data_IF_149275793350
#
_entry.id   IF_149275793350
#
_cell.length_a   1.000
_cell.length_b   1.000
_cell.length_c   1.000
_cell.angle_alpha   90.00
_cell.angle_beta   90.00
_cell.angle_gamma   90.00
#
_symmetry.space_group_name_H-M   'P 1'
#
loop_
_entity.id
_entity.type
_entity.pdbx_description
1 polymer ?
#
# COMPACT_ATOMS: atom_id res chain seq x y z
N UNK A 1 34.50 4.42 -25.14
CA UNK A 1 33.81 3.50 -24.27
C UNK A 1 32.62 4.77 -23.70
N UNK A 2 31.41 4.24 -24.43
CA UNK A 2 30.00 4.72 -24.22
C UNK A 2 29.58 4.73 -22.72
N UNK A 3 30.08 5.31 -22.07
CA UNK A 3 29.08 5.46 -20.60
C UNK A 3 27.42 5.25 -20.96
N UNK A 4 26.94 4.00 -20.76
CA UNK A 4 25.71 3.71 -20.89
C UNK A 4 25.33 4.40 -19.32
N UNK A 5 24.60 5.47 -19.81
CA UNK A 5 23.33 6.11 -18.86
C UNK A 5 23.20 4.81 -17.99
N UNK A 6 22.94 4.67 -16.98
CA UNK A 6 22.59 3.51 -15.78
C UNK A 6 21.13 4.79 -15.96
N UNK A 7 19.57 3.79 -16.83
CA UNK A 7 18.70 4.94 -16.24
C UNK A 7 18.32 4.21 -15.31
N UNK A 8 18.28 4.47 -13.86
CA UNK A 8 17.39 3.71 -12.66
C UNK A 8 16.18 4.92 -12.61
N UNK A 9 15.05 3.55 -11.89
CA UNK A 9 13.66 3.96 -11.67
C UNK A 9 13.79 4.28 -10.08
N UNK A 10 12.89 5.50 -9.85
CA UNK A 10 12.71 5.87 -8.63
C UNK A 10 12.24 5.84 -8.25
N UNK A 11 11.21 4.60 -7.15
CA UNK A 11 9.85 4.93 -6.71
C UNK A 11 9.88 5.44 -5.27
N UNK A 12 8.39 6.30 -5.23
CA UNK A 12 8.12 6.57 -3.97
C UNK A 12 7.32 5.46 -3.13
N UNK A 13 7.05 5.17 -1.85
CA UNK A 13 6.52 4.07 -1.23
C UNK A 13 6.18 4.87 -0.17
N UNK A 14 4.88 5.36 -0.09
CA UNK A 14 3.91 5.32 1.42
C UNK A 14 2.93 5.02 1.69
N UNK A 15 2.49 4.66 3.08
CA UNK A 15 1.51 4.04 3.77
C UNK A 15 0.20 4.45 4.45
N UNK A 16 -1.09 4.06 4.92
CA UNK A 16 -1.18 4.20 5.97
C UNK A 16 -1.58 5.67 6.29
N UNK A 17 -2.34 6.88 5.74
CA UNK A 17 -2.22 8.02 5.55
C UNK A 17 -3.92 8.28 6.20
N UNK A 18 -4.65 7.23 6.70
CA UNK A 18 -5.91 7.67 7.56
C UNK A 18 -6.29 8.71 7.51
N UNK A 19 -6.72 9.85 6.42
CA UNK A 19 -7.39 10.88 6.52
C UNK A 19 -8.59 10.58 6.79
N UNK A 20 -8.84 11.25 8.30
CA UNK A 20 -10.34 11.37 9.34
C UNK A 20 -11.06 12.24 8.74
N UNK A 21 -12.52 12.21 8.82
CA UNK A 21 -13.57 13.05 9.67
C UNK A 21 -14.34 12.24 9.81
N UNK A 22 -15.23 13.04 10.56
CA UNK A 22 -16.13 12.77 11.52
C UNK A 22 -17.60 12.40 10.82
N UNK A 23 -18.25 11.31 11.44
CA UNK A 23 -19.75 10.77 10.98
C UNK A 23 -20.55 12.11 10.90
N UNK A 24 -21.30 12.54 9.97
CA UNK A 24 -22.18 14.37 9.73
C UNK A 24 -23.62 13.51 10.39
N UNK A 25 -24.16 12.41 10.09
CA UNK A 25 -25.23 12.10 9.46
C UNK A 25 -25.05 10.56 10.43
N UNK A 26 -26.81 10.27 11.01
CA UNK A 26 -27.09 8.82 11.64
C UNK A 26 -26.72 7.86 11.13
N UNK A 27 -26.67 7.94 9.76
CA UNK A 27 -26.65 6.66 9.30
C UNK A 27 -24.90 5.91 9.20
N UNK A 28 -24.21 6.95 9.19
CA UNK A 28 -22.85 7.12 9.29
C UNK A 28 -22.51 6.63 10.40
N UNK A 29 -23.04 6.80 11.89
CA UNK A 29 -22.69 6.30 12.49
C UNK A 29 -23.50 4.80 13.16
N UNK A 30 -23.25 4.21 11.99
CA UNK A 30 -23.95 2.64 12.14
C UNK A 30 -23.15 1.77 12.14
N UNK A 31 -23.06 0.00 12.79
CA UNK A 31 -22.29 -0.59 12.47
C UNK A 31 -20.92 -0.05 13.37
N UNK A 32 -19.40 -1.11 12.64
CA UNK A 32 -18.34 -0.99 13.11
C UNK A 32 -17.88 0.55 13.36
N UNK A 33 -18.44 1.42 12.65
CA UNK A 33 -18.37 2.89 12.76
C UNK A 33 -18.08 3.69 13.86
N UNK A 34 -19.33 3.12 14.29
CA UNK A 34 -19.13 3.76 15.86
C UNK A 34 -17.91 3.54 16.98
N UNK A 35 -17.19 2.11 16.61
CA UNK A 35 -16.32 1.80 17.49
C UNK A 35 -15.03 2.66 17.09
N UNK A 36 -14.84 2.82 15.90
CA UNK A 36 -13.93 3.39 15.11
C UNK A 36 -13.82 4.56 15.44
N UNK A 37 -15.21 5.71 15.37
CA UNK A 37 -15.49 6.74 15.33
C UNK A 37 -15.08 7.21 17.00
N UNK A 38 -15.29 6.02 17.88
CA UNK A 38 -14.89 6.53 19.62
C UNK A 38 -13.66 6.61 19.48
N UNK A 39 -13.31 5.15 19.06
CA UNK A 39 -11.15 5.46 19.29
C UNK A 39 -10.38 6.74 18.31
N UNK A 40 -11.49 7.09 17.19
CA UNK A 40 -10.65 8.23 16.42
C UNK A 40 -10.84 9.19 17.11
N UNK A 41 -12.00 9.77 18.25
CA UNK A 41 -12.21 10.89 19.00
C UNK A 41 -11.38 10.84 19.66
N UNK A 42 -10.94 9.60 20.64
CA UNK A 42 -10.31 9.40 21.89
C UNK A 42 -8.48 9.61 21.76
N UNK A 43 -8.48 9.26 20.44
CA UNK A 43 -6.64 8.85 20.38
C UNK A 43 -6.10 8.89 19.46
N UNK A 44 -7.04 8.94 18.01
CA UNK A 44 -6.81 8.76 16.54
C UNK A 44 -6.09 10.10 16.06
N UNK A 45 -7.35 10.89 16.26
CA UNK A 45 -7.47 12.03 15.36
C UNK A 45 -6.36 13.08 15.28
N UNK A 46 -5.46 13.44 16.90
CA UNK A 46 -4.33 13.86 17.14
C UNK A 46 -2.99 13.05 16.47
N UNK A 47 -3.46 11.86 16.22
CA UNK A 47 -2.59 11.00 16.14
C UNK A 47 -1.50 11.11 14.04
N UNK A 48 -2.72 11.39 13.32
CA UNK A 48 -3.01 11.92 12.02
C UNK A 48 -3.42 12.80 11.78
N UNK A 49 -2.98 14.15 12.10
CA UNK A 49 -3.09 15.03 11.64
C UNK A 49 -2.86 15.43 10.01
N UNK A 50 -3.98 16.25 9.61
CA UNK A 50 -3.88 16.83 8.03
C UNK A 50 -1.94 17.69 7.91
N UNK A 51 -1.83 18.52 9.13
CA UNK A 51 -1.03 19.51 8.55
C UNK A 51 0.41 18.50 7.52
N UNK A 52 0.48 16.84 8.45
CA UNK A 52 1.52 15.93 8.19
C UNK A 52 1.55 15.56 6.43
N UNK A 53 -0.07 15.46 6.75
CA UNK A 53 -0.52 14.84 4.95
C UNK A 53 0.38 15.83 4.07
N UNK A 54 0.12 17.35 4.28
CA UNK A 54 0.02 18.51 3.24
C UNK A 54 1.22 18.56 3.64
N UNK A 55 2.42 18.29 4.97
CA UNK A 55 3.91 18.13 4.50
C UNK A 55 4.50 17.24 3.91
N UNK A 56 4.21 16.01 3.88
CA UNK A 56 4.47 15.11 3.09
C UNK A 56 4.22 15.33 1.44
N UNK A 57 3.14 15.63 1.04
CA UNK A 57 2.66 15.98 -0.16
C UNK A 57 4.12 16.87 -0.76
N UNK A 58 4.20 17.89 0.15
CA UNK A 58 5.20 18.90 -0.07
C UNK A 58 6.46 18.99 -0.16
N UNK A 59 7.17 17.62 0.47
CA UNK A 59 8.09 16.98 0.50
C UNK A 59 8.63 16.11 -0.72
N UNK A 60 7.38 15.52 -0.93
CA UNK A 60 7.40 14.45 -2.15
C UNK A 60 7.57 15.47 -3.29
N UNK A 61 6.57 16.51 -3.38
CA UNK A 61 6.76 17.31 -4.70
C UNK A 61 8.17 17.39 -5.03
N UNK A 62 9.27 17.29 -3.89
CA UNK A 62 10.47 18.44 -4.31
C UNK A 62 11.53 17.08 -4.88
N UNK A 63 10.90 16.42 -4.69
CA UNK A 63 11.79 14.99 -4.69
C UNK A 63 11.85 14.59 -6.63
N UNK A 64 12.73 13.89 -6.84
CA UNK A 64 12.48 13.43 -8.14
C UNK A 64 12.37 11.86 -7.92
N UNK A 65 11.17 11.34 -8.63
CA UNK A 65 10.56 10.15 -9.06
C UNK A 65 9.61 9.46 -10.03
N UNK A 66 9.96 8.28 -10.61
CA UNK A 66 9.54 8.00 -11.52
C UNK A 66 7.74 7.62 -11.29
N UNK A 67 7.69 6.72 -10.10
CA UNK A 67 6.90 6.18 -9.94
C UNK A 67 6.06 6.44 -8.26
N UNK A 68 4.96 6.21 -8.30
CA UNK A 68 4.27 6.66 -6.89
C UNK A 68 3.25 5.72 -6.26
N UNK A 69 3.68 4.61 -5.26
CA UNK A 69 3.14 3.85 -4.52
C UNK A 69 2.24 4.24 -3.45
N UNK A 70 1.33 3.88 -3.14
CA UNK A 70 0.40 3.96 -2.15
C UNK A 70 -0.31 2.55 -1.36
N UNK A 71 0.34 2.04 -0.76
CA UNK A 71 0.03 0.45 -0.35
C UNK A 71 -1.39 0.54 0.44
N UNK A 72 -2.53 1.75 0.50
CA UNK A 72 -3.68 1.67 1.40
C UNK A 72 -3.53 1.75 2.61
N UNK A 73 -4.85 1.92 3.11
CA UNK A 73 -5.02 2.68 4.48
C UNK A 73 -5.19 4.27 4.16
N UNK A 74 -5.85 4.65 3.09
CA UNK A 74 -6.09 6.44 2.81
C UNK A 74 -6.85 7.02 3.46
N UNK A 75 -7.56 6.20 3.91
CA UNK A 75 -9.09 6.47 4.73
C UNK A 75 -9.08 6.03 6.50
N UNK A 76 -9.36 6.77 7.33
CA UNK A 76 -9.69 5.71 8.73
C UNK A 76 -11.27 5.20 8.73
N UNK A 77 -12.30 6.02 8.26
CA UNK A 77 -13.46 5.28 8.85
C UNK A 77 -14.64 4.83 6.77
N UNK A 78 -13.65 4.94 6.21
CA UNK A 78 -14.62 4.60 4.72
C UNK A 78 -15.85 5.69 4.66
N UNK A 79 -15.70 7.10 5.15
CA UNK A 79 -16.57 7.95 4.96
C UNK A 79 -16.14 8.79 3.68
N UNK A 80 -17.47 9.07 2.55
CA UNK A 80 -17.03 9.76 1.30
C UNK A 80 -15.93 10.83 1.69
N UNK A 81 -16.73 12.21 2.42
CA UNK A 81 -15.92 12.84 3.04
C UNK A 81 -14.65 12.78 3.42
N UNK A 82 -14.10 11.44 3.93
CA UNK A 82 -12.76 11.19 4.15
C UNK A 82 -11.65 11.05 2.83
N UNK A 83 -12.48 9.83 1.67
CA UNK A 83 -12.01 10.01 0.40
C UNK A 83 -11.74 11.44 -0.33
N UNK A 84 -12.61 12.03 -0.26
CA UNK A 84 -12.75 13.80 -1.12
C UNK A 84 -11.31 14.03 -0.40
N UNK A 85 -11.22 14.61 1.17
CA UNK A 85 -10.56 14.78 1.75
C UNK A 85 -8.62 14.29 1.52
N UNK A 86 -8.56 13.48 1.03
CA UNK A 86 -7.50 12.35 0.75
C UNK A 86 -7.60 12.61 -0.60
N UNK A 87 -8.47 13.16 -1.38
CA UNK A 87 -8.12 12.92 -3.00
C UNK A 87 -7.51 14.07 -3.20
N UNK A 88 -8.16 15.36 -2.42
CA UNK A 88 -8.13 16.73 -2.61
C UNK A 88 -6.39 17.23 -2.16
N UNK A 89 -6.33 16.64 -1.01
CA UNK A 89 -4.66 16.51 -0.43
C UNK A 89 -3.67 16.09 -1.31
N UNK A 90 -3.89 14.96 -2.14
CA UNK A 90 -2.62 14.13 -2.93
C UNK A 90 -2.80 14.57 -4.05
N UNK A 91 -3.83 15.04 -4.40
CA UNK A 91 -4.29 15.48 -6.28
C UNK A 91 -2.78 16.39 -6.56
N UNK A 92 -1.90 16.96 -6.22
CA UNK A 92 -0.98 17.70 -6.78
C UNK A 92 0.59 16.46 -6.86
N UNK A 93 0.15 15.07 -6.39
CA UNK A 93 0.83 14.10 -6.57
C UNK A 93 0.25 12.77 -7.73
N UNK A 94 -1.18 13.04 -8.09
CA UNK A 94 -1.42 12.10 -8.44
C UNK A 94 -2.29 13.17 -10.08
N UNK A 95 -1.45 13.27 -10.50
CA UNK A 95 -1.54 13.98 -11.63
C UNK A 95 -1.48 13.86 -13.22
N UNK A 96 -0.68 12.50 -12.98
CA UNK A 96 -0.29 11.52 -14.09
C UNK A 96 -1.09 10.03 -13.52
N UNK A 97 -1.93 9.65 -13.68
CA UNK A 97 -2.48 8.28 -13.28
C UNK A 97 -1.37 6.96 -13.05
N UNK A 98 -0.56 7.23 -15.04
CA UNK A 98 0.39 6.19 -15.07
C UNK A 98 1.55 6.15 -14.47
N UNK A 99 1.66 7.08 -13.51
CA UNK A 99 2.67 7.19 -12.67
C UNK A 99 2.81 6.80 -11.09
N UNK A 100 1.22 6.52 -10.65
CA UNK A 100 0.65 6.38 -9.74
C UNK A 100 0.16 5.01 -9.18
N UNK A 101 0.35 3.70 -8.44
CA UNK A 101 -0.42 2.78 -8.42
C UNK A 101 -0.89 3.01 -7.07
N UNK A 102 -1.81 2.75 -6.69
CA UNK A 102 -2.60 2.83 -5.30
C UNK A 102 -3.71 1.73 -4.93
N UNK A 103 -3.22 0.84 -4.20
CA UNK A 103 -4.28 -0.05 -3.81
C UNK A 103 -4.99 -0.14 -2.49
N UNK A 104 -6.32 -0.37 -2.14
CA UNK A 104 -7.04 -0.27 -0.96
C UNK A 104 -6.41 -1.16 0.37
N UNK A 105 -6.69 -0.45 1.16
CA UNK A 105 -6.18 -0.87 2.49
C UNK A 105 -7.46 -1.64 3.36
N UNK A 106 -7.81 -2.00 4.36
CA UNK A 106 -9.04 -2.75 5.36
C UNK A 106 -9.77 -1.11 5.90
N UNK A 107 -9.08 0.39 6.17
CA UNK A 107 -9.53 1.35 6.47
C UNK A 107 -10.45 1.74 5.21
N UNK A 108 -10.43 1.43 4.13
CA UNK A 108 -10.65 1.62 3.10
C UNK A 108 -12.19 1.20 2.48
N UNK A 109 -11.91 -0.46 2.79
CA UNK A 109 -13.13 -0.78 2.79
C UNK A 109 -13.85 -1.61 3.97
N UNK A 110 -13.41 -0.72 5.22
CA UNK A 110 -14.20 -0.62 6.45
C UNK A 110 -15.47 -1.42 6.68
N UNK A 111 -16.65 -1.19 5.80
CA UNK A 111 -17.97 -1.34 6.09
C UNK A 111 -18.64 -1.84 4.58
N UNK A 112 -19.77 -2.47 4.49
CA UNK A 112 -20.03 -3.22 3.37
C UNK A 112 -20.80 -1.95 2.49
N UNK A 113 -21.23 -1.03 3.44
CA UNK A 113 -22.02 0.34 2.99
C UNK A 113 -20.65 0.86 2.01
N UNK A 114 -19.79 1.16 2.36
CA UNK A 114 -18.56 1.47 2.05
C UNK A 114 -18.38 0.89 0.65
N UNK A 115 -17.63 -0.49 0.93
CA UNK A 115 -18.09 -1.02 -0.50
C UNK A 115 -18.83 -1.42 -1.36
N UNK A 116 -20.34 -1.07 -0.94
CA UNK A 116 -21.44 -1.46 -2.06
C UNK A 116 -21.94 -0.10 -2.61
N UNK A 117 -21.29 1.13 -2.27
CA UNK A 117 -21.36 2.23 -2.90
C UNK A 117 -19.68 2.43 -3.42
N UNK A 118 -18.61 1.29 -3.43
CA UNK A 118 -17.59 1.23 -4.43
C UNK A 118 -16.59 2.83 -3.96
N UNK A 119 -17.25 3.49 -2.40
CA UNK A 119 -16.44 4.71 -2.68
C UNK A 119 -15.06 5.32 -3.04
N UNK A 120 -14.40 3.84 -2.50
CA UNK A 120 -12.79 3.33 -3.21
C UNK A 120 -12.14 3.62 -4.67
N UNK A 121 -13.17 3.40 -5.46
CA UNK A 121 -12.86 3.00 -6.70
C UNK A 121 -13.78 4.49 -7.90
N UNK A 122 -14.55 5.46 -6.84
CA UNK A 122 -15.07 6.48 -7.05
C UNK A 122 -14.68 7.42 -7.04
N UNK A 123 -13.44 7.45 -6.27
CA UNK A 123 -12.33 8.61 -5.65
C UNK A 123 -10.67 8.28 -6.24
N UNK A 124 -10.76 6.92 -6.45
CA UNK A 124 -9.01 6.45 -6.52
C UNK A 124 -9.10 5.19 -7.24
N UNK A 125 -10.40 4.70 -8.51
CA UNK A 125 -10.09 3.56 -9.20
C UNK A 125 -9.76 3.72 -10.58
N UNK A 126 -9.31 5.15 -11.03
CA UNK A 126 -7.82 5.07 -11.96
C UNK A 126 -6.78 4.64 -11.59
N UNK A 127 -6.76 4.96 -10.77
CA UNK A 127 -4.96 4.21 -10.37
C UNK A 127 -4.45 2.92 -9.80
N UNK A 128 -6.07 2.20 -9.71
CA UNK A 128 -5.94 0.70 -9.61
C UNK A 128 -6.89 -0.03 -11.19
N UNK A 129 -7.96 0.79 -11.45
CA UNK A 129 -9.11 -0.46 -12.40
C UNK A 129 -9.80 -0.99 -11.72
N UNK A 130 -10.28 -1.37 -12.95
CA UNK A 130 -11.88 -2.61 -13.26
C UNK A 130 -11.04 -4.21 -12.86
N UNK A 131 -9.83 -4.07 -12.96
CA UNK A 131 -9.46 -5.91 -13.06
C UNK A 131 -8.83 -6.48 -11.90
N UNK A 132 -8.87 -7.92 -12.16
CA UNK A 132 -8.11 -8.48 -10.91
C UNK A 132 -7.28 -8.16 -10.24
N UNK A 133 -6.32 -7.42 -11.11
CA UNK A 133 -4.96 -6.64 -10.85
C UNK A 133 -4.73 -5.57 -11.35
N UNK A 134 -4.13 -4.51 -10.53
CA UNK A 134 -3.47 -3.58 -11.15
C UNK A 134 -2.14 -3.63 -11.94
N UNK A 135 -1.93 -3.37 -13.24
CA UNK A 135 0.06 -3.61 -14.11
C UNK A 135 0.63 -1.99 -14.64
N UNK A 136 1.84 -2.14 -13.90
CA UNK A 136 1.86 -0.94 -14.52
C UNK A 136 3.86 -1.21 -15.18
N UNK A 137 4.00 -0.85 -16.16
CA UNK A 137 5.41 -1.00 -16.90
C UNK A 137 5.90 0.28 -16.43
N UNK A 138 7.62 -0.34 -15.70
CA UNK A 138 8.19 0.70 -15.75
C UNK A 138 9.48 0.28 -16.68
N UNK A 139 10.44 1.08 -16.48
CA UNK A 139 11.78 0.99 -17.36
C UNK A 139 12.69 -0.05 -16.50
N UNK A 140 13.55 -0.44 -17.27
CA UNK A 140 14.45 -1.06 -17.08
C UNK A 140 13.82 -3.59 -16.87
N UNK A 141 12.47 -3.42 -17.61
CA UNK A 141 12.49 -4.37 -17.33
C UNK A 141 11.56 -4.43 -16.03
N UNK A 142 11.32 -3.74 -15.14
CA UNK A 142 10.52 -3.80 -13.87
C UNK A 142 9.18 -3.58 -14.11
N UNK A 143 7.79 -4.19 -13.37
CA UNK A 143 6.73 -3.92 -13.31
C UNK A 143 5.74 -4.21 -11.96
N UNK A 144 4.76 -3.70 -11.94
CA UNK A 144 4.25 -3.09 -10.65
C UNK A 144 2.52 -3.60 -10.57
N UNK A 145 2.68 -4.58 -9.79
CA UNK A 145 1.49 -5.74 -9.84
C UNK A 145 0.95 -4.99 -8.45
N UNK A 146 -0.56 -4.76 -8.45
CA UNK A 146 -1.32 -4.33 -7.22
C UNK A 146 -2.64 -5.08 -7.52
N UNK A 147 -2.38 -5.67 -6.23
CA UNK A 147 -3.37 -6.31 -5.29
C UNK A 147 -4.65 -5.89 -4.54
N UNK A 148 -5.74 -5.98 -4.80
CA UNK A 148 -6.55 -5.51 -3.64
C UNK A 148 -7.38 -6.70 -2.96
N UNK A 149 -7.12 -6.75 -2.08
CA UNK A 149 -6.73 -7.99 -0.87
C UNK A 149 -8.41 -7.93 0.45
N UNK A 150 -8.66 -6.56 0.36
CA UNK A 150 -9.11 -5.76 1.66
C UNK A 150 -10.47 -6.23 1.25
N UNK A 151 -11.63 -6.33 2.19
CA UNK A 151 -12.89 -6.40 2.07
C UNK A 151 -13.82 -6.13 3.55
N UNK A 152 -14.87 -5.88 3.66
CA UNK A 152 -15.78 -5.41 4.45
C UNK A 152 -15.82 -7.24 5.80
N UNK A 153 -15.19 -6.75 6.91
CA UNK A 153 -15.15 -7.82 7.83
C UNK A 153 -16.27 -7.30 8.93
N UNK A 154 -16.02 -8.37 9.87
CA UNK A 154 -17.16 -8.43 10.73
C UNK A 154 -16.54 -7.12 12.12
N UNK A 155 -17.41 -6.57 12.83
CA UNK A 155 -16.77 -5.99 13.80
C UNK A 155 -15.31 -5.81 13.99
N UNK A 156 -14.80 -7.01 14.62
CA UNK A 156 -13.39 -7.48 15.17
C UNK A 156 -12.60 -7.79 14.39
N UNK A 157 -13.06 -8.11 12.75
CA UNK A 157 -11.31 -8.12 12.36
C UNK A 157 -11.24 -6.99 11.19
N UNK A 158 -10.00 -7.21 10.70
CA UNK A 158 -9.26 -6.37 9.57
C UNK A 158 -8.43 -6.94 8.78
N UNK A 159 -8.77 -8.36 8.87
CA UNK A 159 -7.86 -8.93 8.08
C UNK A 159 -8.07 -8.96 6.48
N UNK A 160 -7.37 -9.19 5.33
CA UNK A 160 -7.63 -9.39 3.72
C UNK A 160 -7.68 -10.89 3.36
N UNK A 161 -7.70 -11.02 2.23
CA UNK A 161 -8.21 -12.48 0.97
C UNK A 161 -7.52 -11.84 -0.07
N UNK A 162 -6.09 -12.35 -0.31
CA UNK A 162 -5.63 -12.54 -1.67
C UNK A 162 -6.65 -13.79 -2.40
N UNK A 163 -7.52 -13.26 -3.39
CA UNK A 163 -8.41 -13.87 -3.76
C UNK A 163 -7.57 -14.91 -5.27
N UNK A 164 -8.04 -16.00 -5.40
CA UNK A 164 -7.51 -17.08 -6.28
C UNK A 164 -7.65 -16.67 -7.86
N UNK A 165 -8.48 -15.87 -8.21
CA UNK A 165 -8.71 -14.97 -9.40
C UNK A 165 -7.37 -13.90 -9.31
N UNK A 166 -7.22 -13.09 -8.48
CA UNK A 166 -5.71 -12.47 -8.38
C UNK A 166 -4.82 -13.59 -8.78
N UNK A 167 -4.36 -14.63 -7.78
CA UNK A 167 -3.40 -15.09 -8.42
C UNK A 167 -3.50 -15.42 -9.69
N UNK A 168 -4.48 -16.35 -10.46
CA UNK A 168 -4.40 -16.53 -11.51
C UNK A 168 -4.01 -15.45 -12.66
N UNK A 169 -4.40 -14.08 -12.06
CA UNK A 169 -4.75 -13.13 -13.04
C UNK A 169 -3.26 -12.78 -13.61
N UNK A 170 -2.61 -13.02 -11.98
CA UNK A 170 -1.00 -12.30 -11.87
C UNK A 170 0.14 -13.81 -12.26
N UNK A 171 -0.43 -14.84 -12.12
CA UNK A 171 0.33 -16.32 -13.01
C UNK A 171 0.67 -15.89 -14.69
N UNK A 172 -0.70 -15.51 -14.95
CA UNK A 172 -0.89 -15.68 -16.40
C UNK A 172 -0.34 -14.21 -16.95
N UNK A 173 -0.06 -13.29 -16.58
CA UNK A 173 0.88 -12.07 -16.34
C UNK A 173 2.43 -12.55 -16.44
N UNK A 174 2.66 -13.27 -15.36
CA UNK A 174 3.99 -13.77 -15.47
C UNK A 174 4.67 -14.32 -16.40
N UNK A 175 3.43 -15.39 -16.85
CA UNK A 175 3.70 -16.55 -17.99
C UNK A 175 3.89 -15.94 -19.43
N UNK A 176 2.95 -14.49 -19.65
CA UNK A 176 2.71 -14.05 -20.97
C UNK A 176 4.15 -12.90 -20.65
N UNK A 177 5.18 -12.69 -19.64
CA UNK A 177 5.93 -11.60 -20.33
C UNK A 177 6.91 -11.92 -20.47
N UNK A 178 8.01 -10.95 -21.05
CA UNK A 178 9.46 -11.38 -20.97
C UNK A 178 10.42 -12.56 -19.62
N UNK A 179 11.15 -13.12 -19.97
CA UNK A 179 11.70 -13.66 -18.44
C UNK A 179 12.78 -12.95 -17.59
N UNK A 180 13.04 -12.14 -18.56
CA UNK A 180 14.03 -11.36 -17.73
C UNK A 180 13.06 -9.80 -16.86
N UNK A 181 11.59 -9.85 -16.84
CA UNK A 181 10.50 -8.74 -16.31
C UNK A 181 10.67 -9.02 -14.76
N UNK A 182 11.03 -8.19 -13.86
CA UNK A 182 10.81 -8.23 -12.48
C UNK A 182 9.95 -7.76 -12.08
N UNK A 183 9.28 -8.23 -11.05
CA UNK A 183 7.98 -7.94 -10.62
C UNK A 183 7.41 -8.01 -9.47
N UNK A 184 7.74 -6.55 -8.99
CA UNK A 184 6.87 -5.45 -7.81
C UNK A 184 5.41 -5.81 -7.39
N UNK A 185 5.20 -6.38 -6.20
CA UNK A 185 3.87 -6.32 -5.86
C UNK A 185 3.56 -5.52 -4.79
N UNK A 186 2.40 -4.67 -5.30
CA UNK A 186 1.73 -3.99 -3.99
C UNK A 186 0.86 -4.92 -3.60
N UNK A 187 0.59 -4.48 -2.29
CA UNK A 187 -0.72 -4.92 -1.31
C UNK A 187 -0.37 -3.93 -0.39
N UNK A 188 -1.59 -4.19 0.47
CA UNK A 188 -1.68 -3.65 1.66
C UNK A 188 -1.08 -4.87 3.08
N UNK A 189 -1.70 -5.77 3.07
CA UNK A 189 -1.12 -6.17 3.76
C UNK A 189 0.35 -7.25 4.04
N UNK A 190 0.89 -7.65 5.33
CA UNK A 190 1.80 -8.25 5.26
C UNK A 190 2.16 -9.72 4.80
N UNK A 191 3.45 -10.57 4.25
CA UNK A 191 3.32 -11.58 3.90
C UNK A 191 4.29 -12.74 5.21
N UNK A 192 4.96 -11.38 6.18
CA UNK A 192 5.33 -11.75 7.49
C UNK A 192 5.41 -10.89 8.34
N UNK A 193 5.67 -11.04 9.60
CA UNK A 193 5.32 -10.37 10.98
C UNK A 193 7.50 -9.81 11.33
N UNK A 194 7.70 -8.45 11.75
CA UNK A 194 8.90 -8.34 12.60
C UNK A 194 8.47 -9.50 13.89
N UNK A 195 10.08 -9.72 14.33
CA UNK A 195 10.26 -11.19 15.20
C UNK A 195 9.63 -10.17 16.77
N UNK A 196 9.30 -10.78 17.55
CA UNK A 196 8.31 -10.41 18.65
C UNK A 196 7.00 -10.04 18.81
N UNK A 197 6.70 -9.54 17.42
CA UNK A 197 5.50 -9.50 17.41
C UNK A 197 4.29 -10.19 17.36
N UNK A 198 3.28 -9.76 18.35
CA UNK A 198 2.44 -10.35 19.00
C UNK A 198 1.28 -10.81 17.70
N UNK A 199 1.64 -11.84 16.66
CA UNK A 199 0.52 -12.43 15.78
C UNK A 199 -0.85 -12.28 16.08
N UNK A 200 -1.66 -11.48 15.44
CA UNK A 200 -3.43 -11.23 15.52
C UNK A 200 -4.05 -12.04 14.25
N UNK A 201 -4.62 -13.16 14.79
CA UNK A 201 -5.20 -13.34 13.46
C UNK A 201 -6.28 -12.67 12.54
N UNK A 202 -6.81 -11.51 13.15
CA UNK A 202 -7.84 -10.51 12.95
C UNK A 202 -7.40 -9.38 12.38
N UNK A 203 -6.11 -9.70 12.29
CA UNK A 203 -4.95 -8.11 11.16
C UNK A 203 -4.11 -8.74 10.00
N UNK A 204 -4.35 -9.96 9.51
CA UNK A 204 -3.27 -10.44 8.43
C UNK A 204 -4.38 -10.57 7.30
N UNK A 205 -3.85 -11.80 6.22
CA UNK A 205 -4.50 -12.48 5.35
C UNK A 205 -4.93 -13.63 6.05
N UNK A 206 -6.17 -14.11 5.59
CA UNK A 206 -7.13 -15.04 6.13
C UNK A 206 -6.05 -16.27 5.33
N UNK A 207 -5.14 -16.17 4.10
CA UNK A 207 -4.83 -17.49 3.55
C UNK A 207 -3.22 -16.81 3.39
N UNK A 208 -2.08 -16.52 4.35
CA UNK A 208 -1.34 -15.89 4.80
C UNK A 208 -0.51 -16.86 3.81
N UNK A 209 -0.35 -18.21 4.10
CA UNK A 209 0.67 -19.23 4.53
C UNK A 209 0.81 -19.29 2.80
N UNK A 210 -0.77 -20.02 1.55
CA UNK A 210 -0.60 -20.30 1.04
C UNK A 210 -0.30 -19.22 0.07
N UNK A 211 -0.78 -17.75 -0.17
CA UNK A 211 -0.22 -16.54 -0.64
C UNK A 211 1.55 -16.65 -0.19
N UNK A 212 1.94 -16.49 0.35
CA UNK A 212 3.56 -16.44 1.07
C UNK A 212 4.33 -17.72 -0.50
N UNK A 213 3.95 -18.51 0.21
CA UNK A 213 4.19 -20.08 -0.44
C UNK A 213 4.00 -19.74 -2.17
N UNK A 214 2.98 -19.23 -2.46
CA UNK A 214 3.11 -18.88 -3.95
C UNK A 214 3.88 -17.77 -4.38
N UNK A 215 4.05 -16.97 -3.64
CA UNK A 215 4.79 -15.64 -4.44
C UNK A 215 5.98 -16.59 -3.88
N UNK A 216 6.71 -17.18 -3.43
CA UNK A 216 7.81 -18.02 -3.27
C UNK A 216 8.58 -18.50 -3.91
N UNK A 217 7.40 -19.42 -5.15
CA UNK A 217 7.80 -20.37 -6.07
C UNK A 217 7.98 -19.18 -7.49
N UNK A 218 7.84 -18.17 -7.58
CA UNK A 218 8.83 -17.11 -8.46
C UNK A 218 9.10 -16.44 -8.65
N UNK A 219 10.33 -16.65 -8.94
CA UNK A 219 11.73 -15.91 -8.79
C UNK A 219 11.67 -14.69 -9.57
N UNK A 220 10.47 -14.23 -10.21
CA UNK A 220 10.75 -13.21 -10.97
C UNK A 220 9.93 -12.13 -9.69
N UNK A 221 9.08 -12.58 -9.10
CA UNK A 221 8.80 -11.30 -8.18
C UNK A 221 10.06 -11.07 -7.38
N UNK A 222 10.43 -9.47 -7.44
CA UNK A 222 11.65 -9.60 -6.31
C UNK A 222 11.23 -8.63 -5.23
N UNK A 223 10.23 -8.00 -5.21
CA UNK A 223 9.85 -6.92 -4.37
C UNK A 223 8.65 -7.22 -3.93
N UNK A 224 7.83 -6.82 -2.56
CA UNK A 224 7.25 -6.60 -1.99
C UNK A 224 6.50 -5.67 -1.35
N UNK A 225 5.79 -4.81 -1.58
CA UNK A 225 5.35 -3.45 -1.10
C UNK A 225 4.46 -3.69 -0.10
N UNK A 226 4.16 -3.37 1.20
CA UNK A 226 3.29 -3.20 1.93
C UNK A 226 3.05 -2.16 2.87
N UNK A 227 1.92 -2.14 3.45
CA UNK A 227 1.54 -1.34 4.84
C UNK A 227 1.34 -2.27 5.84
N UNK A 228 -0.05 -1.65 6.68
CA UNK A 228 -0.45 -2.33 7.71
C UNK A 228 0.25 -2.59 9.16
N UNK A 229 1.40 -2.81 9.41
CA UNK A 229 1.62 -2.60 10.92
C UNK A 229 2.15 -1.33 11.14
N UNK A 230 2.59 -0.17 10.36
CA UNK A 230 2.61 0.86 10.58
C UNK A 230 4.52 0.95 11.56
N UNK A 231 5.24 0.19 10.65
CA UNK A 231 6.45 0.22 11.03
C UNK A 231 7.15 0.53 9.90
N UNK A 232 8.17 1.11 10.14
CA UNK A 232 9.35 0.78 8.89
C UNK A 232 9.91 -0.57 8.98
N UNK A 233 9.78 -1.47 8.26
CA UNK A 233 10.31 -2.73 8.19
C UNK A 233 10.87 -3.18 6.97
N UNK A 234 11.62 -3.57 6.85
CA UNK A 234 12.60 -4.61 5.57
C UNK A 234 12.99 -5.73 6.18
N UNK A 235 12.43 -6.85 5.07
CA UNK A 235 13.15 -8.27 5.57
C UNK A 235 13.09 -8.99 4.02
N UNK A 236 13.83 -9.61 4.06
CA UNK A 236 14.53 -10.65 2.90
C UNK A 236 13.86 -11.92 3.41
N UNK A 237 12.74 -12.76 2.88
CA UNK A 237 12.57 -14.25 2.62
C UNK A 237 13.04 -15.03 1.72
N UNK A 238 13.69 -15.91 2.52
CA UNK A 238 14.90 -16.62 1.14
C UNK A 238 14.27 -17.59 0.60
N UNK A 239 14.36 -18.22 -0.64
CA UNK A 239 13.31 -18.82 -1.52
C UNK A 239 14.57 -20.60 -1.77
N UNK A 240 13.93 -21.63 -1.89
CA UNK A 240 14.32 -23.14 -2.58
C UNK A 240 15.34 -22.58 -3.47
N UNK A 241 15.13 -21.45 -4.89
CA UNK A 241 15.71 -20.89 -5.42
C UNK A 241 15.69 -19.84 -5.70
N UNK A 242 17.17 -19.19 -7.10
CA UNK A 242 16.50 -17.45 -7.28
C UNK A 242 16.77 -16.98 -6.12
N UNK A 243 16.84 -15.75 -6.35
CA UNK A 243 16.94 -14.48 -5.85
C UNK A 243 15.97 -14.29 -4.51
N UNK A 244 16.65 -14.16 -3.22
CA UNK A 244 15.39 -13.43 -2.21
C UNK A 244 14.50 -12.55 -2.18
N UNK A 245 13.12 -12.74 -2.13
CA UNK A 245 12.29 -11.68 -2.04
C UNK A 245 12.58 -10.54 -1.05
N UNK A 246 12.66 -9.29 -1.06
CA UNK A 246 12.52 -8.31 -0.51
C UNK A 246 11.11 -7.65 0.02
N UNK A 247 10.94 -7.74 1.46
CA UNK A 247 9.63 -7.47 1.73
C UNK A 247 10.09 -5.67 2.08
N UNK A 248 9.37 -4.47 1.67
CA UNK A 248 9.37 -3.20 2.60
C UNK A 248 7.75 -3.01 3.23
N UNK A 249 8.07 -2.90 4.30
CA UNK A 249 6.98 -1.59 4.72
C UNK A 249 6.68 -0.32 5.14
N UNK A 250 5.98 -0.15 4.83
CA UNK A 250 6.04 2.08 4.84
C UNK A 250 5.24 1.81 6.06
N UNK A 251 6.16 2.62 7.01
CA UNK A 251 4.90 2.84 8.35
C UNK A 251 3.98 4.30 7.83
N UNK A 252 3.18 3.93 8.75
CA UNK A 252 2.21 5.13 8.70
C UNK A 252 2.89 6.66 8.53
N UNK A 253 2.69 7.01 7.09
CA UNK A 253 3.60 8.33 6.56
C UNK A 253 2.81 9.01 7.13
N UNK A 254 2.16 9.47 7.83
CA UNK A 254 1.92 10.63 8.34
C UNK A 254 1.35 10.57 9.93
N UNK A 255 1.63 9.75 10.58
CA UNK A 255 1.99 9.65 11.81
C UNK A 255 2.54 10.58 12.71
N UNK A 256 1.76 10.78 13.99
CA UNK A 256 2.91 11.65 14.57
C UNK A 256 3.43 10.72 16.34
N UNK A 257 2.93 9.80 16.53
CA UNK A 257 2.97 8.55 18.07
C UNK A 257 4.45 7.96 17.52
N UNK A 258 4.85 7.71 16.18
CA UNK A 258 6.06 7.00 16.37
C UNK A 258 7.12 8.06 16.26
N UNK A 259 8.51 7.58 17.38
CA UNK A 259 9.74 8.55 17.27
C UNK A 259 10.12 9.15 15.52
N UNK A 260 10.89 9.57 15.15
CA UNK A 260 11.42 10.00 14.24
C UNK A 260 11.61 9.13 12.77
N UNK A 261 12.17 7.87 13.63
CA UNK A 261 12.30 6.21 12.80
C UNK A 261 10.85 5.98 12.43
N UNK A 262 9.81 6.19 12.97
CA UNK A 262 8.75 5.52 12.69
C UNK A 262 7.53 6.36 11.50
N UNK A 263 8.11 7.75 11.26
CA UNK A 263 7.20 8.53 10.96
C UNK A 263 7.64 8.65 9.05
N UNK A 264 8.39 7.45 8.73
CA UNK A 264 8.94 8.15 7.25
C UNK A 264 8.31 6.96 6.21
N UNK A 265 8.66 7.69 5.18
CA UNK A 265 8.03 6.80 3.92
C UNK A 265 9.38 6.34 3.28
N UNK A 266 9.37 5.28 1.96
CA UNK A 266 10.88 4.77 0.99
C UNK A 266 10.57 5.40 0.00
N UNK A 267 11.78 5.74 0.08
CA UNK A 267 12.61 6.05 -1.99
C UNK A 267 13.00 4.83 -2.07
N UNK A 268 12.89 4.03 -3.28
CA UNK A 268 13.26 2.98 -3.86
C UNK A 268 13.99 3.56 -4.99
N UNK A 269 15.24 3.15 -5.25
CA UNK A 269 15.45 3.01 -6.57
C UNK A 269 16.22 1.74 -7.18
N UNK A 270 15.80 1.67 -8.14
CA UNK A 270 15.90 -0.31 -9.17
C UNK A 270 17.19 0.36 -9.70
N UNK A 271 18.28 -0.33 -10.07
CA UNK A 271 19.11 -0.29 -11.22
C UNK A 271 19.78 -1.73 -11.35
N UNK A 272 19.81 -1.83 -12.51
CA UNK A 272 20.57 -3.43 -12.93
C UNK A 272 19.79 -4.33 -12.44
N UNK A 273 18.93 -4.45 -12.43
CA UNK A 273 17.99 -5.80 -11.13
C UNK A 273 18.51 -5.59 -9.64
N UNK A 274 19.40 -4.62 -9.55
CA UNK A 274 19.52 -4.51 -7.29
C UNK A 274 18.34 -3.58 -7.21
N UNK A 275 17.95 -3.75 -6.40
CA UNK A 275 17.29 -2.85 -4.96
C UNK A 275 17.93 -1.91 -4.00
N UNK A 276 17.89 -0.38 -4.00
CA UNK A 276 18.09 0.18 -3.04
C UNK A 276 16.89 0.32 -1.93
N UNK A 277 16.75 0.69 -0.80
CA UNK A 277 15.56 0.97 0.49
C UNK A 277 16.04 2.33 0.65
N UNK A 278 15.82 3.41 0.84
CA UNK A 278 16.30 4.46 1.61
C UNK A 278 15.08 5.23 2.34
N UNK A 279 14.96 5.33 3.55
CA UNK A 279 13.90 5.42 4.54
C UNK A 279 14.17 7.21 4.87
N UNK A 280 12.98 8.05 3.91
CA UNK A 280 13.15 9.70 4.03
C UNK A 280 12.03 9.73 5.37
N UNK A 281 12.91 10.46 6.24
CA UNK A 281 12.05 11.13 7.05
C UNK A 281 10.68 12.22 7.04
N UNK A 282 9.64 12.17 7.72
CA UNK A 282 9.09 13.50 7.54
C UNK A 282 9.23 14.44 8.69
N UNK A 283 10.33 15.37 8.24
CA UNK A 283 10.78 16.55 9.48
C UNK A 283 9.27 17.32 9.52
#
# INVERSE_FOLDING_TARGET
MDSKILMSTSIIHISDLHFHTYPQNFREWKSKRILGATNLLFRRASQYPLQRAKQLVAKIQKMNWDHLVISGDLTQLSLEKGFSLARETLDPLLKDPQRVTIVPGNHDRYVRQAAGNDLYNKYFGEFFGKSEIHLRRLKDDWAIVGWDSAHPNNWLSAAGTVRRSTLQATENLLQNCPAETRFIIVNHYPLTFPEGWKFDKFHELYNLVPVRNWILRHPQIRLYLHGHIHENWLHRLPRDSGPELLLVNSASSTSKLYSEQKSSFHQIDLEDGNVRVSPILLN
#
